data_IF_544954560122
#
_entry.id   IF_544954560122
#
_cell.length_a   1.000
_cell.length_b   1.000
_cell.length_c   1.000
_cell.angle_alpha   90.00
_cell.angle_beta   90.00
_cell.angle_gamma   90.00
#
_symmetry.space_group_name_H-M   'P 1'
#
loop_
_entity.id
_entity.type
_entity.pdbx_description
1 polymer ?
#
# COMPACT_ATOMS: atom_id res chain seq x y z
N UNK A 1 45.99 -22.39 -8.49
CA UNK A 1 44.44 -22.67 -7.55
C UNK A 1 44.04 -21.38 -7.50
N UNK A 2 42.77 -21.33 -8.24
CA UNK A 2 41.50 -19.91 -7.60
C UNK A 2 40.30 -20.59 -7.77
N UNK A 3 39.96 -19.41 -6.54
CA UNK A 3 38.79 -20.48 -6.02
C UNK A 3 37.54 -19.82 -6.75
N UNK A 4 37.09 -20.61 -7.27
CA UNK A 4 35.20 -20.58 -7.38
C UNK A 4 34.52 -19.90 -6.30
N UNK A 5 33.93 -18.66 -7.02
CA UNK A 5 33.17 -17.72 -6.47
C UNK A 5 31.75 -17.79 -6.60
N UNK A 6 31.19 -19.53 -6.61
CA UNK A 6 29.81 -19.66 -6.67
C UNK A 6 28.74 -18.21 -6.10
N UNK A 7 28.30 -17.30 -6.24
CA UNK A 7 27.14 -16.60 -5.91
C UNK A 7 26.30 -17.00 -6.26
N UNK A 8 25.56 -17.83 -4.98
CA UNK A 8 23.87 -17.93 -5.49
C UNK A 8 23.04 -17.22 -5.32
N UNK A 9 22.94 -16.38 -6.47
CA UNK A 9 21.43 -15.29 -6.50
C UNK A 9 20.17 -16.33 -6.16
N UNK A 10 19.59 -16.70 -5.15
CA UNK A 10 18.45 -17.13 -5.03
C UNK A 10 17.18 -16.04 -5.88
N UNK A 11 17.23 -15.85 -7.15
CA UNK A 11 15.95 -15.18 -7.66
C UNK A 11 15.09 -16.44 -7.79
N UNK A 12 14.53 -16.04 -6.97
CA UNK A 12 13.56 -16.33 -6.82
C UNK A 12 12.20 -16.25 -8.07
N UNK A 13 11.84 -17.00 -9.28
CA UNK A 13 11.55 -16.99 -10.69
C UNK A 13 10.28 -15.79 -11.04
N UNK A 14 10.07 -14.86 -10.13
CA UNK A 14 9.20 -14.24 -10.36
C UNK A 14 9.10 -13.32 -11.98
N UNK A 15 9.21 -13.63 -13.06
CA UNK A 15 9.14 -12.73 -13.88
C UNK A 15 7.83 -11.59 -13.61
N UNK A 16 7.98 -10.57 -14.17
CA UNK A 16 7.04 -9.52 -14.46
C UNK A 16 6.73 -9.36 -15.68
N UNK A 17 5.36 -8.30 -15.96
CA UNK A 17 5.31 -8.56 -17.40
C UNK A 17 5.52 -6.92 -17.60
N UNK A 18 5.91 -7.11 -18.94
CA UNK A 18 6.72 -5.03 -19.73
C UNK A 18 4.99 -4.58 -19.74
N UNK A 19 5.30 -3.47 -19.03
CA UNK A 19 4.41 -2.29 -18.81
C UNK A 19 3.72 -1.80 -20.82
N UNK A 20 4.71 -2.11 -21.45
CA UNK A 20 4.54 -1.63 -23.02
C UNK A 20 4.40 -3.06 -23.54
N UNK A 21 4.74 -3.73 -23.78
CA UNK A 21 4.54 -4.73 -24.25
C UNK A 21 3.79 -5.99 -23.67
N UNK A 22 3.82 -6.31 -22.41
CA UNK A 22 3.09 -7.37 -22.01
C UNK A 22 3.88 -8.64 -21.54
N UNK A 23 4.99 -8.59 -22.46
CA UNK A 23 6.28 -9.88 -22.39
C UNK A 23 6.57 -10.07 -20.77
N UNK A 24 7.17 -11.20 -21.24
CA UNK A 24 7.66 -11.58 -19.34
C UNK A 24 9.03 -11.30 -19.40
N UNK A 25 9.83 -10.35 -18.47
CA UNK A 25 10.54 -10.00 -18.36
C UNK A 25 11.49 -10.14 -16.52
N UNK A 26 12.71 -9.99 -16.99
CA UNK A 26 12.79 -9.63 -15.59
C UNK A 26 12.81 -8.76 -14.47
N UNK A 27 12.64 -8.73 -13.02
CA UNK A 27 12.07 -7.80 -12.34
C UNK A 27 13.05 -6.60 -11.92
N UNK A 28 14.26 -7.07 -12.01
CA UNK A 28 15.58 -5.95 -12.53
C UNK A 28 16.54 -5.22 -13.82
N UNK A 29 14.97 -5.56 -15.35
CA UNK A 29 15.67 -5.14 -16.22
C UNK A 29 15.12 -3.83 -15.92
N UNK A 30 16.14 -2.99 -16.75
CA UNK A 30 16.53 -1.54 -16.82
C UNK A 30 15.47 -1.35 -18.16
N UNK A 31 15.37 -2.33 -19.09
CA UNK A 31 15.25 -1.96 -20.59
C UNK A 31 14.54 -3.68 -20.79
N UNK A 32 12.92 -3.41 -21.54
CA UNK A 32 12.58 -4.44 -22.09
C UNK A 32 12.92 -5.05 -23.31
N UNK A 33 14.03 -6.71 -23.67
CA UNK A 33 14.08 -7.03 -24.67
C UNK A 33 13.63 -7.36 -26.16
N UNK A 34 12.09 -7.15 -25.59
CA UNK A 34 11.44 -6.98 -26.98
C UNK A 34 10.65 -5.70 -27.68
N UNK A 35 10.78 -4.86 -26.93
CA UNK A 35 10.26 -3.63 -27.15
C UNK A 35 11.17 -2.08 -26.99
N UNK A 36 12.17 -3.00 -26.11
CA UNK A 36 13.56 -1.86 -25.81
C UNK A 36 12.91 -0.38 -25.07
N UNK A 37 11.76 0.07 -24.89
CA UNK A 37 11.13 0.51 -23.62
C UNK A 37 11.76 0.77 -22.39
N UNK A 38 12.45 1.31 -21.98
CA UNK A 38 13.02 1.28 -20.42
C UNK A 38 11.78 1.54 -19.34
N UNK A 39 12.10 0.35 -18.61
CA UNK A 39 11.25 -0.09 -17.68
C UNK A 39 12.03 -0.31 -16.19
N UNK A 40 12.53 0.64 -16.31
CA UNK A 40 13.40 0.91 -14.60
C UNK A 40 12.73 1.80 -13.65
N UNK A 41 11.92 3.11 -14.12
CA UNK A 41 11.13 3.84 -13.63
C UNK A 41 9.82 2.80 -13.26
N UNK A 42 9.19 2.46 -14.05
CA UNK A 42 8.03 1.66 -14.02
C UNK A 42 8.24 0.49 -12.58
N UNK A 43 9.12 -0.17 -13.13
CA UNK A 43 9.47 -1.49 -12.14
C UNK A 43 9.88 -0.75 -10.44
N UNK A 44 10.56 0.43 -10.21
CA UNK A 44 11.36 0.97 -9.28
C UNK A 44 9.68 1.55 -8.72
N UNK A 45 9.04 2.04 -9.22
CA UNK A 45 7.29 2.70 -8.71
C UNK A 45 6.64 1.37 -8.34
N UNK A 46 6.84 0.33 -8.80
CA UNK A 46 5.96 -0.88 -7.97
C UNK A 46 6.59 -1.60 -7.15
N UNK A 47 7.79 -1.08 -6.38
CA UNK A 47 8.26 -1.61 -5.67
C UNK A 47 7.79 -0.71 -3.88
N UNK A 48 7.65 0.96 -4.39
CA UNK A 48 7.17 1.89 -3.56
C UNK A 48 5.01 1.58 -3.98
N UNK A 49 4.97 0.44 -2.81
CA UNK A 49 3.66 0.35 -2.59
C UNK A 49 2.44 1.44 -2.44
N UNK A 50 1.93 2.23 -3.27
CA UNK A 50 1.45 3.60 -3.10
C UNK A 50 0.32 3.35 -2.66
N UNK A 51 -0.24 3.25 -1.44
CA UNK A 51 -1.27 3.03 -0.69
C UNK A 51 -2.43 3.33 -1.47
N UNK A 52 -3.88 2.83 -1.80
CA UNK A 52 -4.68 3.22 -2.23
C UNK A 52 -5.80 3.20 -1.08
N UNK A 53 -6.88 3.58 -1.27
CA UNK A 53 -8.03 3.37 -0.38
C UNK A 53 -9.06 2.45 -0.91
N UNK A 54 -9.09 2.54 -2.58
CA UNK A 54 -9.87 1.37 -3.38
C UNK A 54 -9.09 0.30 -2.83
N UNK A 55 -8.23 0.05 -2.76
CA UNK A 55 -7.64 -1.03 -2.73
C UNK A 55 -7.69 -1.83 -1.28
N UNK A 56 -7.56 -1.22 -0.14
CA UNK A 56 -7.71 -1.29 1.24
C UNK A 56 -9.02 -2.42 1.47
N UNK A 57 -8.38 -3.36 2.39
CA UNK A 57 -9.15 -4.19 2.88
C UNK A 57 -9.64 -3.79 3.87
N UNK A 58 -11.00 -2.86 4.20
CA UNK A 58 -12.01 -2.65 4.99
C UNK A 58 -12.23 -3.61 6.14
N UNK A 59 -12.15 -4.46 5.92
CA UNK A 59 -11.89 -5.83 6.65
C UNK A 59 -10.82 -6.19 8.07
N UNK A 60 -9.70 -5.49 8.13
CA UNK A 60 -8.82 -5.39 8.57
C UNK A 60 -9.15 -4.13 9.75
N UNK A 61 -9.80 -3.36 9.75
CA UNK A 61 -10.46 -2.41 10.24
C UNK A 61 -11.64 -3.17 11.62
N UNK A 62 -11.91 -4.55 11.43
CA UNK A 62 -12.79 -4.98 12.01
C UNK A 62 -12.36 -6.06 12.94
N UNK A 63 -12.60 -6.36 14.55
CA UNK A 63 -11.79 -7.32 15.08
C UNK A 63 -12.74 -9.05 14.69
N UNK A 64 -11.88 -9.74 14.57
CA UNK A 64 -11.68 -11.16 14.36
C UNK A 64 -12.97 -11.76 14.76
N UNK A 65 -13.35 -11.47 16.06
CA UNK A 65 -13.76 -12.14 17.68
C UNK A 65 -15.23 -11.80 17.18
N UNK A 66 -15.78 -11.13 17.17
CA UNK A 66 -17.18 -10.26 17.06
C UNK A 66 -17.45 -9.97 15.64
N UNK A 67 -16.91 -9.53 15.00
CA UNK A 67 -17.40 -8.24 13.43
C UNK A 67 -17.95 -7.34 13.29
N UNK A 68 -18.05 -6.74 15.01
CA UNK A 68 -18.76 -5.61 15.30
C UNK A 68 -17.98 -4.63 16.11
N UNK A 69 -17.00 -4.69 16.40
CA UNK A 69 -15.79 -3.75 17.07
C UNK A 69 -14.82 -3.34 16.39
N UNK A 70 -14.34 -2.13 16.23
CA UNK A 70 -13.06 -1.80 15.63
C UNK A 70 -11.68 -2.90 15.70
N UNK A 71 -11.25 -2.96 15.25
CA UNK A 71 -9.60 -3.22 15.28
C UNK A 71 -8.93 -1.71 15.42
N UNK A 72 -8.40 -1.51 16.59
CA UNK A 72 -7.73 -0.53 16.61
C UNK A 72 -6.04 -0.71 16.28
N UNK A 73 -5.59 -1.81 15.62
CA UNK A 73 -4.32 -1.65 15.20
C UNK A 73 -4.35 -1.62 13.74
N UNK A 74 -5.61 -1.91 13.76
CA UNK A 74 -5.96 -1.52 11.78
C UNK A 74 -6.12 -0.55 11.69
N UNK A 75 -6.43 0.21 12.53
CA UNK A 75 -6.78 1.48 12.24
C UNK A 75 -6.08 2.78 12.42
N UNK A 76 -4.85 2.18 13.56
CA UNK A 76 -3.61 2.88 13.45
C UNK A 76 -2.39 2.10 11.89
N UNK A 77 -2.59 1.22 12.03
CA UNK A 77 -1.98 1.23 10.25
C UNK A 77 -2.41 1.90 9.46
N UNK A 78 -3.51 1.96 9.10
CA UNK A 78 -4.34 3.22 8.05
C UNK A 78 -4.07 4.44 8.35
N UNK A 79 -3.92 4.82 9.52
CA UNK A 79 -3.46 6.10 10.29
C UNK A 79 -1.95 6.48 9.21
N UNK A 80 -1.39 5.37 9.98
CA UNK A 80 -0.09 5.05 9.53
C UNK A 80 0.58 5.51 7.52
N UNK A 81 -0.75 4.82 6.85
CA UNK A 81 -0.46 4.85 5.77
C UNK A 81 -0.80 5.95 5.00
N UNK A 82 -1.73 6.62 5.34
CA UNK A 82 -2.68 7.55 5.42
C UNK A 82 -1.75 9.28 5.21
N UNK A 83 -0.50 8.71 6.75
CA UNK A 83 0.16 9.88 6.49
C UNK A 83 1.78 9.88 5.77
N UNK A 84 1.67 8.60 5.46
CA UNK A 84 3.08 8.00 4.60
C UNK A 84 2.55 8.95 3.39
N UNK A 85 1.76 9.26 2.56
CA UNK A 85 1.27 9.40 1.29
C UNK A 85 0.37 10.99 1.45
N UNK A 86 0.25 11.37 2.70
CA UNK A 86 -0.38 13.01 2.85
C UNK A 86 1.03 13.95 2.35
N UNK A 87 0.43 15.26 1.92
CA UNK A 87 1.30 16.19 1.34
C UNK A 87 1.78 16.42 2.65
N UNK A 88 0.93 16.93 3.30
CA UNK A 88 0.77 17.90 5.05
C UNK A 88 1.75 16.98 5.47
N UNK A 89 2.58 17.39 6.56
CA UNK A 89 3.05 16.71 8.16
C UNK A 89 2.31 17.59 9.07
N UNK A 90 1.08 18.87 9.17
CA UNK A 90 -0.15 18.89 10.03
C UNK A 90 -1.06 17.72 10.00
N UNK A 91 -1.44 17.00 11.17
CA UNK A 91 -2.17 16.47 11.52
C UNK A 91 -3.88 16.84 10.66
N UNK A 92 -3.97 18.18 11.66
CA UNK A 92 -4.98 19.08 11.39
C UNK A 92 -5.50 18.99 9.51
N UNK A 93 -4.57 19.19 8.84
CA UNK A 93 -4.67 19.22 7.87
C UNK A 93 -4.96 17.66 7.02
N UNK A 94 -3.88 16.65 7.38
CA UNK A 94 -4.47 15.32 6.77
C UNK A 94 -5.55 14.45 6.81
N UNK A 95 -6.01 14.72 7.65
CA UNK A 95 -7.65 14.20 7.33
C UNK A 95 -8.39 15.15 6.69
N UNK A 96 -8.47 16.54 6.31
CA UNK A 96 -9.14 17.48 5.41
C UNK A 96 -8.44 16.70 3.84
N UNK A 97 -7.30 17.09 3.65
CA UNK A 97 -6.86 15.86 2.25
C UNK A 97 -7.39 14.87 1.74
N UNK A 98 -7.76 13.89 2.62
CA UNK A 98 -8.31 12.46 2.52
C UNK A 98 -9.92 12.71 2.75
N UNK A 99 -10.55 13.51 2.66
CA UNK A 99 -11.89 13.35 3.65
C UNK A 99 -12.61 12.71 2.85
N UNK A 100 -12.39 12.35 1.67
CA UNK A 100 -13.40 11.91 1.05
C UNK A 100 -13.58 10.23 0.51
N UNK A 101 -11.79 9.78 0.64
CA UNK A 101 -11.45 8.55 1.07
C UNK A 101 -12.00 7.99 2.13
N UNK A 102 -11.61 8.78 3.41
CA UNK A 102 -12.07 8.30 4.63
C UNK A 102 -13.48 8.23 4.89
N UNK A 103 -14.67 9.31 3.80
CA UNK A 103 -15.89 8.77 4.36
C UNK A 103 -16.11 7.26 3.66
N UNK A 104 -15.69 7.30 2.24
CA UNK A 104 -15.73 5.65 1.69
C UNK A 104 -15.30 4.69 2.64
N UNK A 105 -14.73 4.48 3.11
CA UNK A 105 -14.09 3.12 4.27
C UNK A 105 -15.50 3.37 4.96
N UNK A 106 -15.52 4.47 5.83
CA UNK A 106 -16.80 4.90 6.83
C UNK A 106 -17.98 4.10 6.51
N UNK A 107 -18.17 4.61 4.87
CA UNK A 107 -19.52 4.01 4.67
C UNK A 107 -19.43 2.12 4.15
N UNK A 108 -18.49 1.77 3.96
CA UNK A 108 -18.03 0.57 3.91
C UNK A 108 -18.32 -0.59 5.07
N UNK A 109 -18.22 -0.22 6.40
CA UNK A 109 -18.13 -0.31 7.77
C UNK A 109 -19.52 -0.54 8.25
N UNK A 110 -19.53 -1.41 9.16
CA UNK A 110 -21.21 -1.40 10.04
C UNK A 110 -21.26 -0.05 10.74
N UNK A 111 -22.83 0.35 10.50
CA UNK A 111 -23.53 1.52 11.46
C UNK A 111 -22.86 1.21 12.48
N UNK A 112 -22.66 0.54 13.35
CA UNK A 112 -22.49 0.47 14.77
C UNK A 112 -21.05 1.37 15.10
N UNK A 113 -19.64 1.11 14.16
CA UNK A 113 -18.63 1.14 14.50
C UNK A 113 -18.17 2.50 13.52
N UNK A 114 -18.63 2.96 12.57
CA UNK A 114 -18.69 4.09 11.74
C UNK A 114 -17.96 5.40 12.50
N UNK A 115 -18.72 6.13 13.56
CA UNK A 115 -18.36 7.12 14.52
C UNK A 115 -17.26 6.90 15.22
N UNK A 116 -16.90 5.83 16.01
CA UNK A 116 -15.83 5.02 16.61
C UNK A 116 -14.73 5.08 15.92
N UNK A 117 -14.40 4.69 14.35
CA UNK A 117 -13.99 4.77 13.09
C UNK A 117 -13.56 5.86 13.28
N UNK A 118 -14.14 7.17 12.95
CA UNK A 118 -14.11 8.58 12.17
C UNK A 118 -12.87 9.00 14.09
N UNK A 119 -13.47 8.35 15.09
CA UNK A 119 -13.12 8.96 16.02
C UNK A 119 -11.49 8.70 16.56
N UNK A 120 -11.16 7.28 15.91
CA UNK A 120 -10.20 6.55 16.54
C UNK A 120 -9.12 6.92 15.35
N UNK A 121 -9.75 7.07 13.97
CA UNK A 121 -8.55 7.48 12.58
C UNK A 121 -7.93 9.04 13.06
N UNK A 122 -8.66 9.91 13.68
CA UNK A 122 -8.64 11.17 14.01
C UNK A 122 -7.33 11.27 15.13
N UNK A 123 -7.43 10.35 16.53
CA UNK A 123 -6.87 10.16 17.08
C UNK A 123 -5.56 9.85 16.78
N UNK A 124 -5.28 8.86 16.24
CA UNK A 124 -3.99 8.15 15.26
C UNK A 124 -3.52 9.07 14.64
N UNK A 125 -4.45 9.86 13.46
CA UNK A 125 -3.15 10.89 13.18
C UNK A 125 -2.88 12.34 13.94
N UNK A 126 -3.50 12.55 15.38
CA UNK A 126 -2.66 14.02 15.97
C UNK A 126 -1.75 13.48 16.91
N UNK A 127 -1.44 11.42 16.63
CA UNK A 127 -0.28 11.13 17.27
C UNK A 127 0.58 10.93 17.09
#
# INVERSE_FOLDING_TARGET
MIIFGKSSSKATDSYVKCPFCAEKINPEAIKCKHCASDVSVQLKSQKENKFSFYGFDHNLLISKDDGLSLNDGGVMDLANKIKSISKSNRDSYIFGEHQSDITYIKYKLPKAVQDEFVKKLKYWLTK
#
